data_IF_302752659381
#
_entry.id   IF_302752659381
#
_cell.length_a   1.000
_cell.length_b   1.000
_cell.length_c   1.000
_cell.angle_alpha   90.00
_cell.angle_beta   90.00
_cell.angle_gamma   90.00
#
_symmetry.space_group_name_H-M   'P 1'
#
loop_
_entity.id
_entity.type
_entity.pdbx_description
1 polymer ?
#
# COMPACT_ATOMS: atom_id res chain seq x y z
N UNK A 1 -1.10 -20.05 -20.71
CA UNK A 1 -0.28 -18.54 -20.80
C UNK A 1 -0.12 -18.54 -19.31
N UNK A 2 0.90 -18.65 -18.74
CA UNK A 2 1.65 -17.74 -17.44
C UNK A 2 1.60 -16.43 -17.24
N UNK A 3 0.74 -15.17 -16.90
CA UNK A 3 0.66 -14.18 -17.02
C UNK A 3 1.48 -13.79 -16.29
N UNK A 4 2.87 -12.99 -17.06
CA UNK A 4 3.54 -12.75 -15.60
C UNK A 4 4.02 -11.63 -15.82
N UNK A 5 4.26 -10.74 -13.79
CA UNK A 5 4.18 -9.63 -13.67
C UNK A 5 5.07 -8.66 -14.72
N UNK A 6 4.76 -7.32 -15.34
CA UNK A 6 5.60 -7.16 -15.08
C UNK A 6 7.18 -6.52 -14.69
N UNK A 7 8.34 -6.39 -15.24
CA UNK A 7 9.23 -6.04 -14.42
C UNK A 7 9.10 -4.50 -13.66
N UNK A 8 9.09 -4.42 -12.08
CA UNK A 8 9.10 -3.20 -11.60
C UNK A 8 10.73 -2.71 -11.78
N UNK A 9 10.51 -1.07 -11.90
CA UNK A 9 11.47 -0.65 -11.04
C UNK A 9 12.42 -0.75 -10.08
N UNK A 10 13.67 -0.51 -9.91
CA UNK A 10 14.87 -1.43 -8.71
C UNK A 10 13.95 -0.38 -7.76
N UNK A 11 13.84 0.73 -7.65
CA UNK A 11 13.39 2.04 -6.95
C UNK A 11 12.13 2.65 -7.35
N UNK A 12 11.71 2.58 -5.70
CA UNK A 12 10.20 3.60 -6.12
C UNK A 12 10.51 5.32 -6.47
N UNK A 13 9.56 5.14 -6.98
CA UNK A 13 9.42 6.91 -7.59
C UNK A 13 8.07 7.07 -6.63
N UNK A 14 8.11 8.68 -6.13
CA UNK A 14 7.58 9.20 -5.40
C UNK A 14 7.36 11.33 -5.51
N UNK A 15 6.27 10.96 -5.74
CA UNK A 15 5.61 12.62 -6.65
C UNK A 15 6.16 14.07 -5.72
N UNK A 16 6.54 14.65 -6.37
CA UNK A 16 7.12 15.61 -5.74
C UNK A 16 6.34 16.57 -4.40
N UNK A 17 5.13 16.03 -4.93
CA UNK A 17 4.49 17.18 -3.98
C UNK A 17 3.76 16.49 -2.46
N UNK A 18 4.25 15.18 -2.51
CA UNK A 18 3.81 13.93 -1.19
C UNK A 18 5.22 14.54 -0.06
N UNK A 19 4.70 14.84 1.02
CA UNK A 19 5.48 14.98 2.09
C UNK A 19 4.83 14.23 3.42
N UNK A 20 5.61 14.08 3.97
CA UNK A 20 5.57 12.74 5.37
C UNK A 20 5.48 13.73 6.69
N UNK A 21 4.31 13.54 7.59
CA UNK A 21 4.12 14.13 8.60
C UNK A 21 3.78 13.42 9.81
N UNK A 22 3.05 13.90 10.78
CA UNK A 22 2.41 13.30 11.84
C UNK A 22 0.98 12.73 11.13
N UNK A 23 0.34 11.55 11.37
CA UNK A 23 -0.65 10.80 11.49
C UNK A 23 -1.52 10.95 12.45
N UNK A 24 -2.94 11.50 11.98
CA UNK A 24 -3.67 10.87 13.57
C UNK A 24 -4.48 9.60 13.32
N UNK A 25 -3.45 8.81 12.15
CA UNK A 25 -4.51 7.69 12.03
C UNK A 25 -3.30 6.52 12.75
N UNK A 26 -2.13 6.71 12.41
CA UNK A 26 -1.05 6.32 13.11
C UNK A 26 0.39 6.65 12.52
N UNK A 27 1.07 6.93 13.23
CA UNK A 27 2.56 7.17 13.34
C UNK A 27 2.60 8.72 12.66
N UNK A 28 3.49 8.51 11.60
CA UNK A 28 3.38 9.35 10.52
C UNK A 28 2.71 8.65 9.44
N UNK A 29 2.53 9.95 8.48
CA UNK A 29 1.88 9.35 7.17
C UNK A 29 2.07 10.15 6.08
N UNK A 30 1.57 10.22 4.91
CA UNK A 30 1.94 10.92 3.68
C UNK A 30 0.70 11.84 3.53
N UNK A 31 1.00 12.94 3.00
CA UNK A 31 0.53 14.49 2.69
C UNK A 31 0.51 14.94 1.56
N UNK A 32 0.05 15.58 0.85
CA UNK A 32 0.20 16.37 -0.30
C UNK A 32 0.46 18.18 0.21
N UNK A 33 1.28 18.68 -0.39
CA UNK A 33 1.19 19.76 -0.31
C UNK A 33 0.78 20.95 -0.60
N UNK A 34 -0.03 20.02 -2.09
CA UNK A 34 -0.89 21.10 -3.33
C UNK A 34 -2.07 19.82 -3.33
N UNK A 35 -3.07 20.40 -3.78
CA UNK A 35 -3.95 20.42 -4.31
C UNK A 35 -3.74 19.20 -5.24
N UNK A 36 -4.25 17.95 -5.42
CA UNK A 36 -4.31 17.11 -6.05
C UNK A 36 -5.54 16.80 -7.01
N UNK A 37 -5.86 16.73 -8.27
CA UNK A 37 -6.71 16.22 -9.27
C UNK A 37 -7.02 14.61 -9.14
N UNK A 38 -8.03 14.05 -9.77
CA UNK A 38 -8.84 12.67 -9.41
C UNK A 38 -7.30 11.94 -10.41
N UNK A 39 -6.79 10.79 -10.46
CA UNK A 39 -5.96 10.10 -11.35
C UNK A 39 -4.57 10.66 -11.39
N UNK A 40 -3.95 11.78 -10.64
CA UNK A 40 -3.31 11.85 -10.64
C UNK A 40 -1.61 10.72 -9.83
N UNK A 41 -1.32 10.35 -11.08
CA UNK A 41 0.14 9.23 -10.19
C UNK A 41 0.59 9.78 -9.15
N UNK A 42 0.92 9.46 -8.30
CA UNK A 42 1.95 9.77 -6.91
C UNK A 42 3.00 8.93 -6.64
N UNK A 43 2.82 7.81 -6.59
CA UNK A 43 3.77 6.73 -6.27
C UNK A 43 3.77 5.57 -7.75
N UNK A 44 5.17 5.65 -8.05
CA UNK A 44 5.71 4.44 -8.77
C UNK A 44 6.30 3.43 -7.70
N UNK A 45 5.74 2.51 -7.46
CA UNK A 45 6.69 1.38 -6.83
C UNK A 45 7.42 0.33 -7.30
N UNK A 46 8.82 0.47 -6.20
CA UNK A 46 9.84 -0.47 -7.26
C UNK A 46 10.33 -0.74 -6.37
N UNK A 47 11.60 -2.03 -6.46
CA UNK A 47 11.63 -3.03 -5.80
C UNK A 47 12.05 -4.31 -6.60
N UNK A 48 11.97 -5.18 -5.97
CA UNK A 48 12.67 -6.81 -6.05
C UNK A 48 11.24 -7.92 -6.12
N UNK A 49 10.71 -8.52 -7.30
CA UNK A 49 9.78 -9.80 -7.46
C UNK A 49 10.47 -10.98 -6.40
N UNK A 50 9.46 -11.58 -6.06
CA UNK A 50 10.02 -12.92 -5.32
C UNK A 50 8.75 -13.78 -5.42
N UNK A 51 8.58 -14.65 -5.19
CA UNK A 51 8.09 -15.89 -4.41
C UNK A 51 7.26 -15.57 -3.45
N UNK A 52 6.49 -16.86 -2.82
CA UNK A 52 6.03 -16.73 -1.36
C UNK A 52 7.15 -17.87 -0.90
N UNK A 53 7.96 -18.12 -1.34
CA UNK A 53 8.76 -19.59 -0.28
C UNK A 53 10.06 -18.36 -0.14
N UNK A 54 10.36 -17.80 -0.76
CA UNK A 54 11.48 -16.56 -1.21
C UNK A 54 11.08 -15.36 0.09
N UNK A 55 9.84 -14.63 0.00
CA UNK A 55 9.26 -14.45 0.41
C UNK A 55 9.25 -14.51 2.07
N UNK A 56 8.97 -15.57 2.58
CA UNK A 56 8.80 -16.16 3.73
C UNK A 56 10.08 -16.28 4.37
N UNK A 57 11.19 -16.94 3.54
CA UNK A 57 12.28 -17.00 4.01
C UNK A 57 13.08 -15.36 4.70
N UNK A 58 13.13 -14.20 3.78
CA UNK A 58 13.09 -12.78 3.96
C UNK A 58 12.81 -12.19 5.15
N UNK A 59 11.36 -12.80 5.59
CA UNK A 59 10.54 -11.95 6.42
C UNK A 59 11.70 -12.85 7.35
N UNK A 60 11.55 -14.16 7.62
CA UNK A 60 12.49 -14.78 8.64
C UNK A 60 13.98 -14.62 9.41
N UNK A 61 14.11 -14.13 7.81
CA UNK A 61 15.71 -13.89 8.22
C UNK A 61 15.51 -12.37 8.70
N UNK A 62 14.97 -11.36 8.23
CA UNK A 62 15.06 -9.64 8.46
C UNK A 62 15.14 -9.53 10.22
N UNK A 63 15.62 -9.07 10.39
CA UNK A 63 15.51 -8.00 11.76
C UNK A 63 14.75 -7.03 11.50
N UNK A 64 14.52 -6.65 10.50
CA UNK A 64 13.11 -5.32 9.79
C UNK A 64 11.97 -6.09 9.68
N UNK A 65 11.29 -4.75 9.86
CA UNK A 65 9.44 -5.28 8.92
C UNK A 65 10.44 -5.29 7.28
N UNK A 66 9.52 -6.36 6.50
CA UNK A 66 10.10 -6.47 5.38
C UNK A 66 8.52 -5.83 4.65
N UNK A 67 8.49 -4.99 3.88
CA UNK A 67 7.33 -3.72 3.39
C UNK A 67 6.93 -4.31 1.83
N UNK A 68 5.88 -5.30 1.97
CA UNK A 68 5.99 -6.21 0.57
C UNK A 68 4.45 -5.90 0.19
N UNK A 69 3.97 -5.97 -1.18
CA UNK A 69 2.58 -6.28 -1.92
C UNK A 69 2.66 -7.67 -2.31
N UNK A 70 1.48 -7.70 -2.74
CA UNK A 70 1.14 -9.32 -3.33
C UNK A 70 0.66 -9.26 -5.22
N UNK A 71 1.45 -9.27 -5.80
CA UNK A 71 1.39 -8.33 -7.19
C UNK A 71 0.15 -9.70 -8.00
N UNK A 72 0.32 -10.69 -7.63
CA UNK A 72 -0.08 -12.25 -8.20
C UNK A 72 0.08 -13.32 -6.92
N UNK A 73 -1.08 -14.01 -7.21
CA UNK A 73 -1.11 -15.16 -6.35
C UNK A 73 0.50 -15.71 -5.75
N UNK A 74 1.26 -16.21 -6.65
CA UNK A 74 2.50 -16.55 -5.84
C UNK A 74 4.09 -15.35 -5.81
N UNK A 75 3.37 -14.18 -6.36
CA UNK A 75 4.14 -13.06 -6.99
C UNK A 75 4.02 -11.85 -5.53
N UNK A 76 5.01 -11.22 -5.62
CA UNK A 76 5.00 -10.38 -4.29
C UNK A 76 6.37 -9.47 -5.01
N UNK A 77 6.34 -8.01 -4.75
CA UNK A 77 6.79 -7.11 -4.81
C UNK A 77 7.59 -6.90 -3.16
N UNK A 78 9.33 -6.94 -3.00
CA UNK A 78 9.65 -6.33 -1.85
C UNK A 78 10.42 -5.01 -2.33
N UNK A 79 9.83 -4.04 -0.86
CA UNK A 79 9.89 -2.54 -1.78
C UNK A 79 11.56 -2.79 -0.75
N UNK A 80 12.53 -1.19 -1.37
CA UNK A 80 13.59 -1.25 -0.54
C UNK A 80 13.13 -0.74 1.05
N UNK A 81 13.82 -1.01 2.03
CA UNK A 81 13.59 -0.43 3.34
C UNK A 81 13.54 1.03 3.45
N UNK A 82 13.09 1.42 4.37
CA UNK A 82 13.38 2.87 4.65
C UNK A 82 13.02 4.15 3.79
N UNK A 83 12.11 3.54 2.60
CA UNK A 83 11.44 4.58 1.25
C UNK A 83 10.21 5.36 1.81
N UNK A 84 10.26 6.31 1.04
CA UNK A 84 8.82 7.42 1.57
C UNK A 84 7.42 6.72 1.60
N UNK A 85 7.34 5.65 0.65
CA UNK A 85 6.29 4.89 0.54
C UNK A 85 5.38 3.97 1.65
N UNK A 86 6.92 3.52 2.48
CA UNK A 86 6.57 2.85 3.90
C UNK A 86 5.67 3.62 4.65
N UNK A 87 5.44 5.25 4.71
CA UNK A 87 4.30 5.60 5.68
C UNK A 87 3.26 6.15 5.07
N UNK A 88 2.79 5.19 4.24
CA UNK A 88 1.22 4.92 3.90
C UNK A 88 0.37 3.89 4.66
N UNK A 89 -0.33 4.86 5.27
CA UNK A 89 -1.64 4.47 6.21
C UNK A 89 -2.58 4.04 5.23
N UNK A 90 -3.12 2.87 6.41
CA UNK A 90 -4.87 2.25 5.79
C UNK A 90 -5.87 3.60 5.78
N UNK A 91 -6.57 3.30 4.85
CA UNK A 91 -8.29 3.72 5.11
C UNK A 91 -8.99 2.37 4.51
N UNK A 92 -10.04 2.24 4.76
CA UNK A 92 -11.35 2.02 4.61
C UNK A 92 -11.90 3.22 2.96
N UNK A 93 -11.83 4.06 3.12
CA UNK A 93 -12.36 5.22 2.26
C UNK A 93 -10.88 5.56 1.89
N UNK A 94 -10.26 5.46 0.86
CA UNK A 94 -8.61 5.74 0.81
C UNK A 94 -8.45 6.62 -0.49
N UNK A 95 -7.89 7.36 0.00
CA UNK A 95 -7.70 8.89 -1.23
C UNK A 95 -7.10 8.49 -2.70
N UNK A 96 -6.35 7.24 -2.09
CA UNK A 96 -5.28 6.74 -3.65
C UNK A 96 -6.07 5.30 -3.69
N UNK A 97 -5.85 4.71 -4.73
CA UNK A 97 -5.57 3.20 -5.61
C UNK A 97 -4.78 2.86 -6.04
N UNK A 98 -4.56 1.64 -6.49
CA UNK A 98 -3.83 1.30 -7.56
C UNK A 98 -4.69 1.35 -8.92
N UNK A 99 -3.46 1.96 -9.58
CA UNK A 99 -4.16 1.84 -11.21
C UNK A 99 -3.40 1.06 -12.25
N UNK A 100 -2.29 0.07 -11.74
CA UNK A 100 -1.49 -0.54 -11.85
C UNK A 100 -0.73 -1.49 -11.62
N UNK A 101 -0.16 -2.25 -11.50
CA UNK A 101 0.70 -2.91 -10.91
C UNK A 101 1.53 -2.78 -9.43
N UNK A 102 2.38 -1.06 -10.35
CA UNK A 102 3.41 -1.01 -9.51
C UNK A 102 2.78 0.71 -9.69
N UNK A 103 1.84 1.02 -9.57
CA UNK A 103 1.39 2.56 -9.94
C UNK A 103 0.29 2.70 -8.99
N UNK A 104 0.60 3.92 -7.92
CA UNK A 104 -0.61 4.49 -6.92
C UNK A 104 -0.89 6.12 -7.36
N UNK A 105 -2.31 5.89 -7.39
CA UNK A 105 -2.86 7.34 -8.56
C UNK A 105 -4.18 7.96 -7.09
N UNK A 106 -4.61 8.94 -7.08
CA UNK A 106 -5.41 9.77 -6.45
C UNK A 106 -6.82 8.72 -7.04
N UNK A 107 -7.80 8.55 -6.48
CA UNK A 107 -9.08 7.85 -6.71
C UNK A 107 -10.05 9.09 -6.60
N UNK A 108 -9.93 10.28 -6.09
CA UNK A 108 -10.67 11.18 -6.04
C UNK A 108 -9.99 12.71 -6.07
N UNK A 109 -10.26 13.79 -6.10
CA UNK A 109 -9.50 15.13 -5.69
C UNK A 109 -9.28 14.79 -4.46
N UNK A 110 -7.93 15.50 -3.99
CA UNK A 110 -7.23 15.64 -2.87
C UNK A 110 -6.85 17.24 -2.84
N UNK A 111 -7.41 17.31 -1.47
CA UNK A 111 -6.98 18.86 -0.86
C UNK A 111 -5.96 18.63 -0.21
N UNK A 112 -4.79 20.26 -0.45
CA UNK A 112 -3.41 20.14 0.00
C UNK A 112 -3.94 19.94 1.60
N UNK A 113 -2.99 19.06 2.29
CA UNK A 113 -2.89 19.10 3.98
C UNK A 113 -3.91 17.95 4.23
N UNK A 114 -4.43 17.35 3.38
CA UNK A 114 -5.46 15.74 3.84
C UNK A 114 -4.37 14.50 3.73
N UNK A 115 -4.73 13.56 4.64
CA UNK A 115 -3.54 12.59 4.53
C UNK A 115 -4.09 11.30 3.05
N UNK A 116 -2.67 10.85 2.49
CA UNK A 116 -2.80 10.18 1.55
C UNK A 116 -2.64 8.94 1.70
N UNK A 117 -3.84 8.35 1.74
CA UNK A 117 -4.09 6.89 2.20
C UNK A 117 -4.60 5.74 1.24
N UNK A 118 -3.94 4.65 0.91
CA UNK A 118 -4.71 3.25 0.71
C UNK A 118 -5.28 2.33 1.34
N UNK A 119 -5.95 1.04 0.72
CA UNK A 119 -6.91 0.43 1.13
C UNK A 119 -6.14 -0.93 1.31
N UNK A 120 -5.23 -1.17 2.34
CA UNK A 120 -4.45 -2.44 2.66
C UNK A 120 -5.05 -3.82 2.12
N UNK A 121 -6.57 -4.27 1.93
CA UNK A 121 -6.83 -5.01 1.44
C UNK A 121 -6.60 -4.62 -0.40
N UNK A 122 -5.88 -3.99 -0.75
CA UNK A 122 -5.20 -4.11 -2.26
C UNK A 122 -4.01 -4.45 -2.50
N UNK A 123 -3.91 -4.52 -1.33
CA UNK A 123 -1.80 -4.92 -1.40
C UNK A 123 -1.61 -6.11 -0.94
N UNK A 124 -2.42 -6.64 0.22
CA UNK A 124 -1.70 -7.85 0.56
C UNK A 124 -2.61 -9.28 0.40
N UNK A 125 -2.19 -10.10 0.03
CA UNK A 125 -2.63 -11.38 -0.38
C UNK A 125 -2.52 -12.05 0.87
N UNK A 126 -2.30 -12.09 1.95
CA UNK A 126 -1.45 -12.80 2.68
C UNK A 126 -2.96 -13.39 3.67
N UNK A 127 -3.49 -14.60 3.93
CA UNK A 127 -4.53 -14.93 4.93
C UNK A 127 -4.44 -14.46 6.33
N UNK A 128 -5.27 -14.35 6.59
CA UNK A 128 -5.01 -14.32 8.28
C UNK A 128 -4.29 -12.62 8.95
N UNK A 129 -4.11 -11.73 7.70
CA UNK A 129 -3.74 -10.62 8.23
C UNK A 129 -5.31 -9.28 8.50
N UNK A 130 -4.57 -9.07 9.90
CA UNK A 130 -5.53 -8.30 10.43
C UNK A 130 -4.72 -6.87 11.41
N UNK A 131 -5.16 -5.64 11.12
CA UNK A 131 -4.66 -4.87 12.57
C UNK A 131 -6.15 -3.60 12.41
N UNK A 132 -5.79 -3.51 14.11
CA UNK A 132 -7.09 -2.24 14.18
C UNK A 132 -7.01 -0.96 13.47
N UNK A 133 -8.22 -0.90 12.87
CA UNK A 133 -8.39 0.27 11.94
C UNK A 133 -8.69 1.34 12.51
N UNK A 134 -7.82 2.62 12.57
CA UNK A 134 -8.28 3.92 13.15
C UNK A 134 -8.32 4.97 11.79
N UNK A 135 -8.85 4.47 10.80
CA UNK A 135 -9.07 5.44 9.64
C UNK A 135 -10.01 7.02 9.91
N UNK A 136 -11.41 6.21 10.59
CA UNK A 136 -12.31 7.31 11.00
C UNK A 136 -13.22 7.32 9.63
N UNK A 137 -13.38 6.87 8.92
CA UNK A 137 -14.29 6.59 7.54
C UNK A 137 -15.08 6.19 8.32
N UNK A 138 -16.38 6.63 7.71
CA UNK A 138 -17.85 6.14 7.65
C UNK A 138 -18.31 4.60 7.90
N UNK A 139 -17.67 4.16 6.63
CA UNK A 139 -17.69 2.41 6.34
C UNK A 139 -17.02 1.65 6.45
N UNK A 140 -15.91 2.39 7.91
CA UNK A 140 -14.86 2.10 8.45
C UNK A 140 -15.21 0.44 8.50
N UNK A 141 -14.66 -0.73 8.58
CA UNK A 141 -14.43 -2.16 8.52
C UNK A 141 -14.37 -2.43 10.08
N UNK A 142 -13.46 -1.44 10.85
CA UNK A 142 -13.02 -1.83 11.77
C UNK A 142 -11.91 -2.10 11.91
N UNK A 143 -11.43 -2.70 11.31
CA UNK A 143 -10.00 -3.50 10.91
C UNK A 143 -8.97 -3.02 9.27
N UNK A 144 -8.22 -3.26 9.34
CA UNK A 144 -7.35 -2.52 8.61
C UNK A 144 -7.11 -4.13 7.80
N UNK A 145 -7.96 -4.95 7.67
CA UNK A 145 -7.80 -6.12 6.62
C UNK A 145 -8.22 -6.44 5.56
N UNK A 146 -8.31 -7.12 4.61
CA UNK A 146 -8.12 -7.02 3.42
C UNK A 146 -8.82 -8.26 3.14
N UNK A 147 -9.73 -7.59 1.78
CA UNK A 147 -11.34 -8.59 1.17
C UNK A 147 -10.95 -10.01 1.48
N UNK A 148 -9.50 -10.85 1.29
CA UNK A 148 -9.64 -12.03 1.44
C UNK A 148 -9.58 -12.28 2.92
N UNK A 149 -9.60 -11.39 4.00
CA UNK A 149 -10.04 -11.99 5.13
C UNK A 149 -11.23 -11.63 5.40
N UNK A 150 -11.44 -10.58 5.00
CA UNK A 150 -12.73 -10.25 4.99
C UNK A 150 -13.84 -11.10 4.42
N UNK A 151 -13.38 -11.39 3.19
CA UNK A 151 -13.91 -13.00 2.57
C UNK A 151 -13.98 -14.22 3.32
N UNK A 152 -12.99 -14.40 4.13
CA UNK A 152 -13.11 -15.53 4.92
C UNK A 152 -13.52 -15.23 6.34
N UNK A 153 -13.77 -14.36 6.91
CA UNK A 153 -14.64 -13.89 7.60
C UNK A 153 -15.95 -13.70 7.91
N UNK A 154 -16.38 -13.20 6.04
CA UNK A 154 -17.55 -13.02 5.39
C UNK A 154 -18.38 -14.68 5.00
N UNK A 155 -17.64 -15.28 5.15
CA UNK A 155 -17.57 -16.92 4.37
C UNK A 155 -17.98 -18.01 5.52
#
# INVERSE_FOLDING_TARGET
MRHRAPTPPSTPWVHEAIVVRDSAIAGQGLFSNEPLGKGTVLIRLGGRLVDTDLLQRLIESSEHYVDTLTVFEDVHLVLPALTTVHYGNHSCDPGLWHVGPYEIATRRPVDAGVELTIDYATQTGTPGFSMPCRCGAADCRGAGTYPVSNMEAEV
#
